data_IF_443897866449
#
_entry.id   IF_443897866449
#
_cell.length_a   1.000
_cell.length_b   1.000
_cell.length_c   1.000
_cell.angle_alpha   90.00
_cell.angle_beta   90.00
_cell.angle_gamma   90.00
#
_symmetry.space_group_name_H-M   'P 1'
#
loop_
_entity.id
_entity.type
_entity.pdbx_description
1 polymer ?
#
# COMPACT_ATOMS: atom_id res chain seq x y z
N UNK A 1 -32.09 -2.10 61.87
CA UNK A 1 -31.78 -2.40 60.74
C UNK A 1 -30.57 -1.86 59.73
N UNK A 2 -30.10 -2.67 58.86
CA UNK A 2 -28.67 -2.15 58.25
C UNK A 2 -28.97 -0.47 57.39
N UNK A 3 -27.40 0.29 57.28
CA UNK A 3 -26.99 1.07 56.44
C UNK A 3 -26.14 -0.18 55.53
N UNK A 4 -25.88 0.27 54.64
CA UNK A 4 -25.07 1.01 54.18
C UNK A 4 -24.85 1.67 52.59
N UNK A 5 -24.64 2.86 52.36
CA UNK A 5 -23.33 3.48 51.51
C UNK A 5 -23.57 3.04 49.81
N UNK A 6 -24.07 4.08 48.98
CA UNK A 6 -23.71 4.33 47.87
C UNK A 6 -22.63 4.14 47.12
N UNK A 7 -21.91 3.19 46.84
CA UNK A 7 -20.52 3.81 45.68
C UNK A 7 -20.61 3.36 44.48
N UNK A 8 -20.00 3.88 43.73
CA UNK A 8 -20.26 3.94 41.92
C UNK A 8 -19.77 2.82 41.34
N UNK A 9 -20.99 2.54 40.34
CA UNK A 9 -20.47 1.52 39.14
C UNK A 9 -19.67 1.90 37.69
N UNK A 10 -18.40 1.17 38.04
CA UNK A 10 -17.07 1.40 37.48
C UNK A 10 -17.66 0.55 36.10
N UNK A 11 -17.32 1.47 34.94
CA UNK A 11 -17.57 0.37 33.88
C UNK A 11 -16.22 -0.48 33.85
N UNK A 12 -16.23 -1.75 33.24
CA UNK A 12 -15.32 -2.02 32.70
C UNK A 12 -14.69 -2.13 31.53
N UNK A 13 -13.82 -1.62 31.37
CA UNK A 13 -12.81 -1.85 30.07
C UNK A 13 -12.60 -3.32 29.58
N UNK A 14 -12.71 -3.24 28.76
CA UNK A 14 -11.61 -4.63 27.99
C UNK A 14 -13.03 -6.02 27.46
N UNK A 15 -13.27 -5.58 25.79
CA UNK A 15 -13.85 -6.25 25.24
C UNK A 15 -12.32 -6.61 24.23
N UNK A 16 -11.71 -7.87 24.23
CA UNK A 16 -10.25 -8.18 23.33
C UNK A 16 -11.04 -8.14 22.52
N UNK A 17 -11.11 -7.75 21.29
CA UNK A 17 -11.09 -8.14 19.61
C UNK A 17 -9.92 -8.96 19.01
N UNK A 18 -10.02 -10.11 19.06
CA UNK A 18 -9.27 -11.06 17.91
C UNK A 18 -8.03 -10.47 17.10
N UNK A 19 -7.23 -10.23 16.64
CA UNK A 19 -6.39 -9.13 15.70
C UNK A 19 -6.88 -10.44 14.54
N UNK A 20 -7.56 -9.83 13.65
CA UNK A 20 -7.91 -10.73 12.16
C UNK A 20 -6.64 -10.41 11.26
N UNK A 21 -5.43 -11.42 12.18
CA UNK A 21 -4.32 -11.14 11.23
C UNK A 21 -3.25 -12.08 10.63
N UNK A 22 -4.05 -13.43 10.88
CA UNK A 22 -3.35 -14.72 10.76
C UNK A 22 -3.53 -15.39 10.10
N UNK A 23 -4.90 -15.79 9.71
CA UNK A 23 -5.70 -16.60 8.37
C UNK A 23 -5.43 -16.35 6.85
N UNK A 24 -5.20 -14.91 6.64
CA UNK A 24 -5.67 -14.13 5.55
C UNK A 24 -3.55 -13.96 4.96
N UNK A 25 -3.17 -13.47 6.27
CA UNK A 25 -1.13 -13.33 5.98
C UNK A 25 -0.71 -14.90 5.35
N UNK A 26 -1.37 -15.68 5.20
CA UNK A 26 -0.75 -17.68 4.70
C UNK A 26 -1.22 -17.98 3.47
N UNK A 27 -2.52 -16.93 2.92
CA UNK A 27 -2.82 -17.21 1.42
C UNK A 27 -2.12 -16.20 0.48
N UNK A 28 -1.71 -14.91 0.97
CA UNK A 28 -0.31 -14.28 0.45
C UNK A 28 0.54 -14.72 0.35
N UNK A 29 1.29 -15.19 1.70
CA UNK A 29 2.76 -15.40 1.98
C UNK A 29 2.59 -16.48 1.10
N UNK A 30 1.62 -17.59 0.51
CA UNK A 30 1.96 -18.41 -0.33
C UNK A 30 2.23 -18.25 -1.40
N UNK A 31 1.53 -17.30 -2.29
CA UNK A 31 1.47 -16.32 -3.47
C UNK A 31 3.25 -15.64 -3.82
N UNK A 32 3.31 -15.30 -2.96
CA UNK A 32 4.26 -14.34 -2.55
C UNK A 32 5.72 -15.46 -2.68
N UNK A 33 5.58 -16.45 -1.90
CA UNK A 33 6.72 -17.14 -2.03
C UNK A 33 7.34 -17.66 -3.46
N UNK A 34 6.20 -17.92 -3.90
CA UNK A 34 6.51 -18.73 -5.42
C UNK A 34 6.85 -17.92 -6.63
N UNK A 35 6.50 -16.49 -6.02
CA UNK A 35 7.60 -15.81 -6.90
C UNK A 35 9.10 -15.26 -6.55
N UNK A 36 9.22 -15.53 -5.28
CA UNK A 36 10.31 -15.04 -5.03
C UNK A 36 11.50 -16.22 -4.89
N UNK A 37 10.95 -17.11 -4.86
CA UNK A 37 12.01 -18.56 -5.32
C UNK A 37 12.37 -18.36 -7.08
N UNK A 38 11.82 -17.79 -8.01
CA UNK A 38 11.92 -18.05 -9.14
C UNK A 38 12.99 -17.01 -9.22
N UNK A 39 12.89 -15.65 -8.56
CA UNK A 39 13.48 -14.15 -8.55
C UNK A 39 14.97 -14.81 -7.97
N UNK A 40 15.33 -15.12 -7.18
CA UNK A 40 16.54 -15.67 -6.57
C UNK A 40 17.50 -17.02 -7.04
N UNK A 41 16.71 -17.55 -7.92
CA UNK A 41 17.56 -18.62 -8.87
C UNK A 41 18.06 -17.80 -10.08
N UNK A 42 17.54 -16.79 -10.06
CA UNK A 42 17.60 -15.95 -11.67
C UNK A 42 19.11 -14.85 -11.17
N UNK A 43 18.43 -14.53 -9.63
CA UNK A 43 20.16 -14.26 -9.04
C UNK A 43 20.95 -14.00 -8.85
N UNK A 44 21.00 -15.72 -8.85
CA UNK A 44 22.68 -16.26 -8.57
C UNK A 44 22.93 -16.78 -9.41
N UNK A 45 22.46 -16.65 -10.86
CA UNK A 45 22.98 -17.12 -12.00
C UNK A 45 23.56 -16.02 -12.95
N UNK A 46 23.20 -14.70 -12.19
CA UNK A 46 23.88 -13.16 -12.59
C UNK A 46 24.73 -12.70 -11.34
N UNK A 47 24.77 -13.15 -10.81
CA UNK A 47 25.93 -12.66 -10.28
C UNK A 47 27.51 -13.68 -9.95
N UNK A 48 27.12 -14.79 -10.75
CA UNK A 48 28.56 -15.59 -11.10
C UNK A 48 29.31 -15.62 -12.26
N UNK A 49 28.27 -14.53 -12.96
CA UNK A 49 28.98 -13.81 -14.48
C UNK A 49 29.87 -12.68 -14.26
N UNK A 50 29.40 -11.81 -12.91
CA UNK A 50 30.37 -9.91 -12.91
C UNK A 50 31.50 -10.41 -11.99
N UNK A 51 31.82 -11.50 -11.16
CA UNK A 51 33.20 -12.11 -10.79
C UNK A 51 33.96 -12.34 -11.62
N UNK A 52 34.27 -12.67 -12.83
CA UNK A 52 35.15 -12.88 -13.10
C UNK A 52 36.08 -11.44 -14.24
N UNK A 53 35.55 -10.32 -14.32
CA UNK A 53 36.25 -9.52 -15.10
C UNK A 53 36.79 -7.75 -14.70
N UNK A 54 36.75 -7.97 -12.75
CA UNK A 54 37.07 -7.13 -12.18
C UNK A 54 38.08 -7.09 -11.33
N UNK A 55 38.77 -7.69 -11.44
CA UNK A 55 40.77 -7.70 -10.75
C UNK A 55 42.08 -7.41 -11.47
N UNK A 56 41.85 -6.67 -12.24
CA UNK A 56 43.31 -6.55 -12.99
C UNK A 56 43.74 -5.01 -13.09
N UNK A 57 42.82 -4.31 -13.16
CA UNK A 57 42.76 -2.07 -13.44
C UNK A 57 43.47 -1.83 -12.17
N UNK A 58 43.30 -2.33 -11.39
CA UNK A 58 43.48 -1.77 -9.76
C UNK A 58 44.81 -1.15 -9.16
N UNK A 59 45.77 -1.77 -9.63
CA UNK A 59 46.92 -2.17 -8.76
C UNK A 59 47.63 -1.27 -9.60
N UNK A 60 48.24 -0.51 -10.67
CA UNK A 60 49.22 0.59 -10.95
C UNK A 60 48.95 2.32 -10.40
N UNK A 61 48.00 2.35 -10.05
CA UNK A 61 47.42 4.05 -9.81
C UNK A 61 48.18 4.54 -8.39
N UNK A 62 48.60 3.74 -7.28
CA UNK A 62 48.98 3.71 -6.19
C UNK A 62 50.65 4.66 -6.11
N UNK A 63 51.17 4.74 -7.02
CA UNK A 63 53.03 5.57 -7.06
C UNK A 63 52.74 6.96 -7.67
N UNK A 64 52.26 7.56 -6.97
CA UNK A 64 52.03 9.36 -6.92
C UNK A 64 51.31 10.02 -6.38
N UNK A 65 51.12 10.51 -5.46
CA UNK A 65 50.61 11.90 -5.11
C UNK A 65 50.66 12.06 -3.41
N UNK A 66 51.60 12.89 -3.00
CA UNK A 66 52.33 13.20 -1.08
C UNK A 66 50.97 13.53 -0.45
N UNK A 67 51.01 13.57 0.59
CA UNK A 67 50.22 13.09 1.71
C UNK A 67 49.06 14.65 2.15
N UNK A 68 49.48 15.88 1.85
CA UNK A 68 48.81 17.36 1.75
C UNK A 68 47.54 17.68 1.17
N UNK A 69 47.72 16.82 -0.24
CA UNK A 69 46.59 17.04 -1.17
C UNK A 69 45.11 16.17 -0.34
N UNK A 70 45.42 14.91 0.29
CA UNK A 70 44.44 13.84 0.50
C UNK A 70 43.31 14.41 1.60
N UNK A 71 44.04 15.08 2.40
CA UNK A 71 43.20 15.55 3.66
C UNK A 71 42.01 16.70 3.46
N UNK A 72 42.52 17.41 2.45
CA UNK A 72 41.41 18.75 1.63
C UNK A 72 40.85 17.95 0.74
N UNK A 73 41.23 17.05 0.08
CA UNK A 73 39.97 16.57 -1.00
C UNK A 73 38.68 15.22 -0.24
N UNK A 74 39.26 14.40 1.10
CA UNK A 74 38.49 13.96 1.73
C UNK A 74 37.57 14.49 2.76
N UNK A 75 37.94 16.05 3.00
CA UNK A 75 36.92 16.75 3.97
C UNK A 75 35.70 17.10 2.48
N UNK A 76 36.40 17.66 1.68
CA UNK A 76 35.73 18.40 0.76
C UNK A 76 34.54 17.07 -0.02
N UNK A 77 34.99 15.90 -0.18
CA UNK A 77 34.20 14.55 -0.73
C UNK A 77 33.36 14.37 0.39
N UNK A 78 33.68 14.74 2.00
CA UNK A 78 32.85 14.18 3.27
C UNK A 78 31.63 15.39 3.30
N UNK A 79 31.87 16.59 2.91
CA UNK A 79 30.58 17.53 3.24
C UNK A 79 29.79 16.87 1.94
N UNK A 80 30.13 17.03 0.46
CA UNK A 80 29.40 16.55 -0.63
C UNK A 80 28.76 15.37 -0.37
N UNK A 81 29.54 14.04 0.21
CA UNK A 81 28.53 13.08 0.88
C UNK A 81 27.73 13.16 1.90
N UNK A 82 27.70 14.17 2.35
CA UNK A 82 26.60 15.07 3.79
C UNK A 82 25.78 15.44 3.33
N UNK A 83 25.89 16.38 2.15
CA UNK A 83 24.62 16.46 1.39
C UNK A 83 23.99 15.61 0.65
N UNK A 84 24.24 14.64 0.70
CA UNK A 84 23.76 12.85 -0.13
C UNK A 84 23.30 12.40 1.07
N UNK A 85 22.02 13.45 2.13
CA UNK A 85 21.43 12.66 2.93
C UNK A 85 20.27 11.97 2.12
N UNK A 86 20.19 10.99 1.44
CA UNK A 86 19.40 9.92 1.15
C UNK A 86 18.09 10.33 1.85
N UNK A 87 16.94 11.67 1.53
CA UNK A 87 16.09 11.74 1.89
C UNK A 87 14.99 10.38 1.68
N UNK A 88 15.51 9.19 2.36
CA UNK A 88 14.31 8.05 2.22
C UNK A 88 13.12 8.58 1.84
N UNK A 89 12.29 8.03 0.68
CA UNK A 89 11.20 8.41 0.48
C UNK A 89 10.22 7.67 1.92
N UNK A 90 9.81 8.81 2.59
CA UNK A 90 9.30 8.39 3.96
C UNK A 90 7.44 8.81 3.67
N UNK A 91 6.57 8.26 3.78
CA UNK A 91 5.50 8.19 3.29
C UNK A 91 5.04 9.48 3.46
N UNK A 92 5.17 10.50 4.32
CA UNK A 92 5.03 12.03 4.31
C UNK A 92 5.92 12.75 3.57
N UNK A 93 7.09 12.65 2.99
CA UNK A 93 7.61 13.02 1.95
C UNK A 93 6.96 12.98 0.80
N UNK A 94 6.63 11.46 0.42
CA UNK A 94 6.63 10.82 -0.93
C UNK A 94 4.89 11.65 -1.11
N UNK A 95 3.80 11.41 0.30
CA UNK A 95 2.16 11.75 -0.10
C UNK A 95 2.32 13.16 0.05
N UNK A 96 3.29 14.08 0.46
CA UNK A 96 3.40 15.39 -0.43
C UNK A 96 4.10 15.73 -1.36
N UNK A 97 4.47 15.27 -2.06
CA UNK A 97 4.96 15.02 -3.41
C UNK A 97 4.08 14.73 -4.07
N UNK A 98 3.47 13.86 -3.96
CA UNK A 98 2.20 13.50 -4.77
C UNK A 98 0.89 14.29 -5.08
N UNK A 99 0.56 14.98 -3.78
CA UNK A 99 -0.47 16.40 -3.55
C UNK A 99 0.40 17.32 -4.10
N UNK A 100 1.25 17.64 -4.01
CA UNK A 100 1.50 18.43 -5.52
C UNK A 100 1.96 18.15 -6.33
N UNK A 101 2.00 17.48 -6.81
CA UNK A 101 2.09 16.97 -8.34
C UNK A 101 0.07 16.55 -9.16
N UNK A 102 -0.60 15.99 -8.22
CA UNK A 102 -1.87 15.91 -8.46
C UNK A 102 -2.77 16.38 -7.48
N UNK A 103 -3.48 17.48 -8.03
CA UNK A 103 -4.26 17.89 -6.58
C UNK A 103 -5.72 17.41 -6.40
N UNK A 104 -5.42 15.69 -6.61
CA UNK A 104 -6.83 15.00 -6.11
C UNK A 104 -6.26 14.16 -5.43
N UNK A 105 -5.25 13.69 -4.99
CA UNK A 105 -3.84 13.22 -3.66
C UNK A 105 -4.60 14.04 -2.64
N UNK A 106 -5.45 13.16 -1.47
CA UNK A 106 -5.48 13.77 -0.11
C UNK A 106 -4.22 13.72 0.81
N UNK A 107 -3.35 14.33 0.83
CA UNK A 107 -2.01 14.05 2.15
C UNK A 107 -2.48 13.42 3.32
N UNK A 108 -3.36 13.51 4.06
CA UNK A 108 -3.63 12.93 5.21
C UNK A 108 -4.22 11.94 5.25
N UNK A 109 -4.47 11.48 4.24
CA UNK A 109 -5.32 9.67 3.87
C UNK A 109 -4.07 9.50 2.95
N UNK A 110 -3.44 9.83 2.18
CA UNK A 110 -2.27 9.15 2.44
C UNK A 110 -1.36 8.76 3.20
N UNK A 111 -0.79 9.63 3.77
CA UNK A 111 0.37 9.41 5.17
C UNK A 111 -0.71 8.60 5.79
N UNK A 112 -1.80 8.42 6.16
CA UNK A 112 -2.25 7.50 7.46
C UNK A 112 -2.56 6.06 6.76
N UNK A 113 -2.78 5.88 5.05
CA UNK A 113 -2.24 4.45 4.94
C UNK A 113 -1.20 4.37 4.70
N UNK A 114 -0.49 4.80 4.72
CA UNK A 114 1.44 3.87 4.51
C UNK A 114 1.84 4.30 5.69
N UNK A 115 1.74 4.64 6.11
CA UNK A 115 2.66 5.11 7.53
C UNK A 115 2.15 3.94 8.24
N UNK A 116 0.47 3.21 8.15
CA UNK A 116 0.69 2.21 8.94
C UNK A 116 0.78 0.81 8.09
N UNK A 117 1.57 0.51 7.20
CA UNK A 117 2.00 -0.74 6.60
C UNK A 117 3.88 -0.58 6.64
N UNK A 118 3.81 -1.89 7.48
CA UNK A 118 5.07 -2.37 8.04
C UNK A 118 6.43 -2.24 7.19
N UNK A 119 6.08 -2.28 5.30
CA UNK A 119 7.12 -2.00 4.62
C UNK A 119 7.08 -0.42 4.09
N UNK A 120 6.56 0.20 4.84
CA UNK A 120 6.67 2.00 4.25
C UNK A 120 8.01 2.42 4.57
N UNK A 121 9.13 2.22 5.94
CA UNK A 121 9.51 3.06 6.19
C UNK A 121 11.01 2.89 5.71
N UNK A 122 11.26 2.16 4.89
CA UNK A 122 12.30 1.64 4.24
C UNK A 122 11.87 1.35 3.05
N UNK A 123 10.79 1.97 2.35
CA UNK A 123 10.77 1.78 1.07
C UNK A 123 11.31 3.10 0.03
N UNK A 124 11.66 2.96 -1.00
CA UNK A 124 11.87 3.81 -2.14
C UNK A 124 10.62 4.61 -2.53
N UNK A 125 10.90 5.54 -3.74
CA UNK A 125 9.32 6.04 -4.13
C UNK A 125 8.80 4.89 -4.74
N UNK A 126 9.47 3.94 -5.53
CA UNK A 126 9.01 2.76 -6.16
C UNK A 126 8.37 1.90 -5.34
N UNK A 127 9.27 1.30 -3.96
CA UNK A 127 8.60 0.40 -2.73
C UNK A 127 7.07 1.21 -2.69
N UNK A 128 7.20 2.34 -2.30
CA UNK A 128 5.85 3.22 -2.28
C UNK A 128 4.45 2.98 -2.64
N UNK A 129 4.69 3.31 -4.09
CA UNK A 129 4.14 2.89 -4.98
C UNK A 129 3.22 1.36 -4.58
N UNK A 130 4.31 0.49 -4.48
CA UNK A 130 3.78 -0.82 -4.94
C UNK A 130 3.00 -1.19 -3.73
N UNK A 131 3.23 -0.34 -2.40
CA UNK A 131 2.55 -0.46 -0.99
C UNK A 131 1.48 -0.17 -1.35
N UNK A 132 1.27 1.15 -2.24
CA UNK A 132 0.22 1.68 -2.08
C UNK A 132 -1.03 0.89 -2.71
N UNK A 133 -0.53 0.07 -3.98
CA UNK A 133 -1.55 -1.03 -4.39
C UNK A 133 -1.42 -2.03 -3.18
N UNK A 134 -0.64 -2.67 -2.76
CA UNK A 134 -1.08 -3.86 -1.79
C UNK A 134 -2.08 -3.17 -0.97
N UNK A 135 -1.95 -1.72 -0.19
CA UNK A 135 -3.26 -1.57 0.77
C UNK A 135 -4.35 -1.24 -0.40
N UNK A 136 -4.16 -1.09 -1.18
CA UNK A 136 -5.54 -1.36 -1.81
C UNK A 136 -6.34 -2.93 -2.38
N UNK A 137 -5.23 -3.71 -2.10
CA UNK A 137 -6.13 -5.02 -2.51
C UNK A 137 -6.15 -5.37 -0.68
N UNK A 138 -5.68 -4.74 0.15
CA UNK A 138 -6.46 -4.79 1.35
C UNK A 138 -7.53 -4.13 1.90
N UNK A 139 -7.68 -2.94 1.45
CA UNK A 139 -9.39 -2.58 1.10
C UNK A 139 -10.27 -3.17 0.47
N UNK A 140 -9.74 -3.71 -0.86
CA UNK A 140 -10.88 -4.54 -1.84
C UNK A 140 -11.48 -5.42 -0.48
N UNK A 141 -10.53 -6.23 0.21
CA UNK A 141 -10.53 -7.33 0.74
C UNK A 141 -11.50 -7.05 2.22
N UNK A 142 -11.23 -6.15 2.75
CA UNK A 142 -12.16 -5.32 3.60
C UNK A 142 -13.91 -5.16 3.23
N UNK A 143 -13.44 -4.64 2.07
CA UNK A 143 -14.85 -4.75 1.51
C UNK A 143 -15.70 -5.54 1.07
N UNK A 144 -15.01 -6.73 0.27
CA UNK A 144 -16.08 -7.77 0.74
C UNK A 144 -16.37 -8.31 1.92
N UNK A 145 -15.46 -8.13 2.91
CA UNK A 145 -15.71 -8.58 4.20
C UNK A 145 -16.81 -8.33 4.86
N UNK A 146 -17.21 -6.57 5.19
CA UNK A 146 -18.44 -5.85 4.93
C UNK A 146 -19.80 -6.05 4.18
N UNK A 147 -19.62 -6.24 2.96
CA UNK A 147 -20.15 -6.51 2.36
C UNK A 147 -21.12 -8.38 2.62
N UNK A 148 -20.14 -9.28 2.70
CA UNK A 148 -20.29 -10.72 3.22
C UNK A 148 -20.93 -10.31 4.82
N UNK A 149 -20.73 -9.24 5.85
CA UNK A 149 -21.13 -9.44 7.10
C UNK A 149 -22.40 -8.62 6.65
N UNK A 150 -23.02 -7.65 5.49
CA UNK A 150 -24.26 -7.14 5.85
C UNK A 150 -24.94 -8.19 5.27
N UNK A 151 -24.41 -9.35 4.12
CA UNK A 151 -25.61 -9.96 3.45
C UNK A 151 -25.71 -10.96 4.39
N UNK A 152 -24.99 -11.03 5.47
CA UNK A 152 -25.31 -12.44 6.72
C UNK A 152 -26.61 -11.89 7.67
N UNK A 153 -26.68 -10.50 7.66
CA UNK A 153 -27.31 -9.30 8.73
C UNK A 153 -26.98 -9.60 9.83
N UNK A 154 -25.85 -9.25 9.96
CA UNK A 154 -24.73 -9.53 11.28
C UNK A 154 -24.14 -7.69 11.36
N UNK A 155 -24.57 -7.10 10.48
CA UNK A 155 -24.51 -5.40 10.08
C UNK A 155 -25.47 -4.54 10.33
N UNK A 156 -25.91 -3.67 10.91
CA UNK A 156 -26.90 -2.36 10.40
C UNK A 156 -27.67 -2.52 8.85
N UNK A 157 -28.90 -2.95 8.90
CA UNK A 157 -29.71 -4.10 7.34
C UNK A 157 -29.80 -2.55 6.56
N UNK A 158 -29.18 -2.49 5.70
CA UNK A 158 -29.22 -1.56 4.25
C UNK A 158 -30.90 -1.73 4.17
N UNK A 159 -32.23 -1.13 4.18
CA UNK A 159 -33.20 -1.14 3.26
C UNK A 159 -33.82 -2.69 3.14
N UNK A 160 -33.54 -3.39 4.29
CA UNK A 160 -34.39 -5.23 3.82
C UNK A 160 -34.13 -5.35 2.69
N UNK A 161 -34.67 -6.67 2.21
CA UNK A 161 -34.35 -7.42 0.32
C UNK A 161 -33.98 -6.53 -0.54
N UNK A 162 -34.38 -5.47 -0.34
CA UNK A 162 -33.91 -4.43 -1.92
C UNK A 162 -32.63 -4.33 -2.29
N UNK A 163 -32.07 -4.56 -0.81
CA UNK A 163 -30.33 -3.91 -0.86
C UNK A 163 -29.41 -5.68 -1.05
N UNK A 164 -30.05 -6.31 -1.24
CA UNK A 164 -29.40 -7.98 -1.45
C UNK A 164 -28.47 -8.01 -2.74
N UNK A 165 -29.30 -7.50 -3.94
CA UNK A 165 -28.77 -7.91 -5.23
C UNK A 165 -27.51 -6.85 -5.08
N UNK A 166 -27.61 -5.58 -4.97
CA UNK A 166 -26.62 -4.89 -5.17
C UNK A 166 -25.43 -5.12 -4.06
N UNK A 167 -25.76 -5.18 -2.89
CA UNK A 167 -24.64 -6.04 -2.38
C UNK A 167 -24.05 -7.20 -2.96
N UNK A 168 -24.84 -8.22 -3.65
CA UNK A 168 -23.93 -9.20 -4.31
C UNK A 168 -23.44 -8.83 -5.53
N UNK A 169 -23.57 -7.59 -6.00
CA UNK A 169 -23.14 -7.34 -6.91
C UNK A 169 -21.88 -6.13 -6.85
N UNK A 170 -21.76 -5.78 -5.11
CA UNK A 170 -20.40 -5.08 -4.81
C UNK A 170 -19.69 -6.19 -4.90
N UNK A 171 -19.95 -6.91 -4.16
CA UNK A 171 -18.85 -7.96 -3.75
C UNK A 171 -18.28 -8.36 -4.70
N UNK A 172 -18.97 -8.99 -5.64
CA UNK A 172 -18.05 -9.02 -7.23
C UNK A 172 -17.22 -7.82 -8.03
N UNK A 173 -17.39 -6.76 -7.51
CA UNK A 173 -16.76 -5.42 -7.60
C UNK A 173 -15.47 -5.43 -7.05
N UNK A 174 -15.68 -5.58 -5.61
CA UNK A 174 -15.02 -5.49 -4.96
C UNK A 174 -13.78 -6.52 -5.11
N UNK A 175 -14.13 -7.93 -5.35
CA UNK A 175 -13.15 -9.26 -5.61
C UNK A 175 -12.11 -8.68 -6.78
N UNK A 176 -13.07 -8.05 -7.71
CA UNK A 176 -12.30 -7.44 -9.45
C UNK A 176 -11.45 -6.58 -9.01
N UNK A 177 -12.06 -5.71 -7.94
CA UNK A 177 -11.04 -4.33 -7.67
C UNK A 177 -9.66 -4.99 -7.11
N UNK A 178 -9.90 -6.12 -5.80
CA UNK A 178 -8.50 -6.11 -5.89
C UNK A 178 -7.64 -7.09 -6.34
N UNK A 179 -7.90 -7.63 -7.25
CA UNK A 179 -7.42 -8.42 -8.66
C UNK A 179 -6.61 -7.21 -9.03
N UNK A 180 -7.37 -5.90 -9.56
CA UNK A 180 -6.52 -4.90 -10.39
C UNK A 180 -6.16 -4.17 -9.81
N UNK A 181 -5.90 -4.17 -8.05
CA UNK A 181 -4.89 -3.61 -7.69
C UNK A 181 -3.54 -4.36 -7.43
N UNK A 182 -3.84 -5.69 -7.51
CA UNK A 182 -3.01 -7.08 -7.81
C UNK A 182 -1.83 -6.46 -8.87
N UNK A 183 -2.80 -6.44 -10.05
CA UNK A 183 -2.39 -6.00 -11.26
C UNK A 183 -1.32 -5.09 -11.19
N UNK A 184 -1.95 -3.77 -10.65
CA UNK A 184 -0.90 -2.79 -10.32
C UNK A 184 0.17 -2.71 -10.09
N UNK A 185 0.17 -3.37 -8.78
CA UNK A 185 1.39 -3.69 -7.74
C UNK A 185 2.19 -4.39 -9.12
N UNK A 186 1.93 -5.59 -9.28
CA UNK A 186 2.87 -6.44 -10.37
C UNK A 186 3.17 -5.18 -11.43
N UNK A 187 2.36 -4.78 -12.02
CA UNK A 187 2.54 -3.62 -13.20
C UNK A 187 4.06 -2.93 -12.76
N UNK A 188 3.77 -2.57 -12.06
CA UNK A 188 5.00 -1.68 -10.86
C UNK A 188 5.60 -2.12 -10.53
N UNK A 189 5.84 -3.10 -10.10
CA UNK A 189 6.78 -4.19 -9.78
C UNK A 189 7.94 -4.53 -10.78
N UNK A 190 7.41 -4.86 -12.47
CA UNK A 190 7.70 -5.35 -13.48
C UNK A 190 7.98 -3.80 -14.31
N UNK A 191 8.41 -2.79 -13.35
CA UNK A 191 8.92 -1.20 -13.80
C UNK A 191 7.29 -0.55 -15.18
N UNK A 192 6.54 -1.41 -15.34
CA UNK A 192 5.68 -1.16 -16.51
C UNK A 192 4.31 -0.13 -15.64
N UNK A 193 5.15 0.97 -15.16
CA UNK A 193 4.08 2.01 -14.62
C UNK A 193 2.99 2.43 -15.83
N UNK A 194 2.51 2.10 -17.13
CA UNK A 194 1.67 2.28 -18.07
C UNK A 194 0.72 1.42 -17.22
N UNK A 195 0.97 0.23 -17.06
CA UNK A 195 -0.05 -0.90 -17.08
C UNK A 195 -0.28 -0.52 -15.62
N UNK A 196 0.40 -0.69 -14.79
CA UNK A 196 0.21 -0.30 -13.06
C UNK A 196 -0.52 0.72 -12.71
N UNK A 197 -0.45 2.05 -13.79
CA UNK A 197 -1.89 3.19 -13.47
C UNK A 197 -2.95 2.87 -14.16
N UNK A 198 -3.02 2.32 -15.27
CA UNK A 198 -4.05 1.75 -15.78
C UNK A 198 -4.68 0.77 -15.07
N UNK A 199 -4.27 -0.11 -14.62
CA UNK A 199 -5.10 -1.16 -13.48
C UNK A 199 -5.21 -0.32 -11.99
N UNK A 200 -5.02 0.26 -11.42
CA UNK A 200 -4.79 1.56 -10.44
C UNK A 200 -6.21 2.53 -10.78
N UNK A 201 -6.48 2.45 -12.04
CA UNK A 201 -7.87 3.12 -12.35
C UNK A 201 -8.67 2.73 -12.64
N UNK A 202 -8.13 1.34 -12.96
CA UNK A 202 -9.75 0.27 -13.20
C UNK A 202 -10.20 -0.34 -11.90
N UNK A 203 -9.43 -0.16 -10.80
CA UNK A 203 -9.59 -0.31 -9.54
C UNK A 203 -10.71 0.88 -8.97
N UNK A 204 -10.35 2.04 -9.41
CA UNK A 204 -11.11 3.05 -8.82
C UNK A 204 -12.35 3.10 -9.76
N UNK A 205 -12.73 2.61 -10.59
CA UNK A 205 -14.00 2.15 -11.26
C UNK A 205 -14.73 1.67 -10.90
N UNK A 206 -14.38 0.36 -10.59
CA UNK A 206 -14.77 -0.47 -10.06
C UNK A 206 -15.28 -0.52 -8.95
N UNK A 207 -14.94 0.83 -7.68
CA UNK A 207 -15.33 0.97 -6.25
C UNK A 207 -16.72 1.43 -6.86
N UNK A 208 -16.59 2.53 -8.24
CA UNK A 208 -17.67 3.83 -8.52
C UNK A 208 -18.74 2.74 -9.02
N UNK A 209 -18.58 1.64 -9.65
CA UNK A 209 -19.82 0.73 -10.22
C UNK A 209 -20.40 0.24 -9.07
N UNK A 210 -19.96 0.23 -7.49
CA UNK A 210 -20.48 -0.75 -6.30
C UNK A 210 -21.69 0.65 -6.11
N UNK A 211 -21.67 1.65 -5.97
CA UNK A 211 -22.49 3.02 -5.79
C UNK A 211 -23.64 2.99 -7.24
N UNK A 212 -23.32 3.33 -8.12
CA UNK A 212 -24.38 3.00 -8.96
C UNK A 212 -25.11 1.95 -9.20
N UNK A 213 -24.72 0.20 -8.35
CA UNK A 213 -25.72 -0.35 -8.25
C UNK A 213 -26.82 -0.19 -7.55
N UNK A 214 -26.55 0.33 -6.42
CA UNK A 214 -27.60 0.70 -5.07
C UNK A 214 -28.03 2.02 -5.79
N UNK A 215 -27.43 2.75 -6.51
CA UNK A 215 -28.53 3.77 -7.21
C UNK A 215 -29.35 3.56 -8.47
N UNK A 216 -28.79 2.50 -9.13
CA UNK A 216 -30.16 1.70 -9.98
C UNK A 216 -31.19 0.88 -9.63
N UNK A 217 -30.80 0.43 -8.37
CA UNK A 217 -31.69 -0.44 -7.49
C UNK A 217 -32.92 0.70 -6.70
N UNK A 218 -32.39 1.82 -6.98
CA UNK A 218 -33.52 2.90 -5.87
C UNK A 218 -33.49 2.86 -4.55
N UNK A 219 -32.38 2.56 -3.79
CA UNK A 219 -31.44 1.89 -2.46
C UNK A 219 -30.68 2.91 -2.08
N UNK A 220 -30.71 3.44 -1.02
CA UNK A 220 -29.06 4.20 -0.49
C UNK A 220 -27.86 3.11 -0.55
N UNK A 221 -26.67 3.60 -0.70
CA UNK A 221 -25.84 2.92 -0.33
C UNK A 221 -25.45 3.03 1.39
N UNK A 222 -24.84 1.71 2.01
CA UNK A 222 -24.68 2.17 3.19
C UNK A 222 -23.41 2.77 3.68
N UNK A 223 -24.01 3.65 4.60
CA UNK A 223 -22.79 4.50 4.96
C UNK A 223 -21.24 4.01 5.25
N UNK A 224 -21.44 3.29 5.49
CA UNK A 224 -19.71 1.87 5.80
C UNK A 224 -19.42 1.80 4.05
N UNK A 225 -20.42 1.58 3.09
CA UNK A 225 -19.98 0.81 2.06
C UNK A 225 -19.42 1.88 1.15
N UNK A 226 -20.34 3.31 1.68
CA UNK A 226 -20.13 4.62 0.94
C UNK A 226 -18.64 4.70 1.38
N UNK A 227 -18.10 5.19 2.25
CA UNK A 227 -17.00 5.44 2.77
C UNK A 227 -15.66 4.34 2.44
N UNK A 228 -16.45 3.00 2.37
CA UNK A 228 -15.53 2.01 1.59
C UNK A 228 -14.89 2.67 0.40
N UNK A 229 -15.92 2.64 -0.47
CA UNK A 229 -15.94 3.34 -1.75
C UNK A 229 -15.00 4.23 -2.12
N UNK A 230 -15.43 5.35 -1.36
CA UNK A 230 -14.44 6.82 -1.58
C UNK A 230 -13.07 6.29 -1.31
N UNK A 231 -12.69 5.94 -0.16
CA UNK A 231 -11.48 5.23 0.68
C UNK A 231 -10.48 4.64 -0.93
N UNK A 232 -11.17 3.49 -1.35
CA UNK A 232 -10.89 3.10 -2.39
C UNK A 232 -10.74 4.17 -3.65
N UNK A 233 -11.12 4.63 -3.97
CA UNK A 233 -11.38 5.51 -5.39
C UNK A 233 -9.58 6.22 -4.74
N UNK A 234 -9.59 7.15 -3.59
CA UNK A 234 -8.64 7.76 -3.63
C UNK A 234 -7.42 6.68 -2.69
N UNK A 235 -7.63 5.73 -2.91
CA UNK A 235 -6.17 4.80 -2.75
C UNK A 235 -6.08 4.62 -3.81
N UNK A 236 -6.34 4.49 -5.18
CA UNK A 236 -5.88 4.58 -6.64
C UNK A 236 -5.63 5.95 -7.25
N UNK A 237 -6.24 6.66 -6.78
CA UNK A 237 -5.65 8.06 -7.16
C UNK A 237 -4.20 8.15 -6.55
N UNK A 238 -3.52 8.16 -4.91
CA UNK A 238 -2.97 8.06 -4.14
C UNK A 238 -1.48 7.08 -4.85
N UNK A 239 -1.98 5.49 -5.52
CA UNK A 239 -1.18 4.74 -6.00
C UNK A 239 -0.50 5.71 -7.42
N UNK A 240 -1.44 6.40 -8.40
CA UNK A 240 -1.15 6.52 -9.48
C UNK A 240 -0.61 7.67 -9.36
N UNK A 241 -0.76 8.50 -8.28
CA UNK A 241 0.07 9.47 -8.39
C UNK A 241 1.96 9.16 -7.78
N UNK A 242 1.61 8.53 -6.95
CA UNK A 242 3.23 7.75 -6.15
C UNK A 242 4.00 7.55 -7.15
N UNK A 243 3.62 6.39 -8.29
CA UNK A 243 3.86 5.72 -9.80
C UNK A 243 4.47 7.07 -10.72
N UNK A 244 3.70 7.80 -10.46
CA UNK A 244 4.09 9.41 -11.21
C UNK A 244 5.38 10.17 -10.77
N UNK A 245 5.83 9.72 -9.52
CA UNK A 245 7.10 10.29 -8.88
C UNK A 245 8.46 9.49 -9.37
N UNK A 246 8.01 8.31 -9.74
CA UNK A 246 8.98 7.32 -9.94
C UNK A 246 9.70 7.82 -11.26
N UNK A 247 11.22 7.55 -11.34
CA UNK A 247 12.05 8.18 -12.45
C UNK A 247 12.67 7.01 -13.36
#
# INVERSE_FOLDING_TARGET
>A
MQSPTSVPSQRPANDHRPPVSVLQCESIRHYNRQTSASAKQLLYQTHSTLRFRGTDEANQQQRAMGPSTMARALAAAAAVLAAVVCAGATPETTCRAAAGADRRVDYRFCVSRLSQHHDSPDADTWGLAKVAADVGVLMASNGVYDIKAMLAGKEERPAGARARGPLEQCEALYDRMGAAFAEAYDGIDRRDYAAGKEKAGEAASLARRCAHAFARAGVAVPPRLAKQGADSVQMAIVCTAITNLVK
#
